data_IF_408987977407
#
_entry.id   IF_408987977407
#
_cell.length_a   1.000
_cell.length_b   1.000
_cell.length_c   1.000
_cell.angle_alpha   90.00
_cell.angle_beta   90.00
_cell.angle_gamma   90.00
#
_symmetry.space_group_name_H-M   'P 1'
#
loop_
_entity.id
_entity.type
_entity.pdbx_description
1 polymer ?
#
# COMPACT_ATOMS: atom_id res chain seq x y z
N UNK A 1 -28.96 -1.18 25.90
CA UNK A 1 -28.08 -0.97 27.17
C UNK A 1 -27.17 -2.64 27.57
N UNK A 2 -25.67 -2.32 26.60
CA UNK A 2 -25.09 -3.49 26.41
C UNK A 2 -24.11 -3.36 27.16
N UNK A 3 -23.24 -4.25 27.49
CA UNK A 3 -22.22 -4.02 28.55
C UNK A 3 -20.78 -4.37 27.83
N UNK A 4 -20.34 -3.45 26.89
CA UNK A 4 -19.22 -3.38 25.76
C UNK A 4 -18.24 -2.33 26.29
N UNK A 5 -19.09 -1.11 26.45
CA UNK A 5 -18.14 0.08 26.71
C UNK A 5 -16.88 0.26 28.16
N UNK A 6 -17.11 -0.94 28.96
CA UNK A 6 -16.50 -0.38 30.12
C UNK A 6 -15.13 -1.88 30.15
N UNK A 7 -15.11 -2.39 29.44
CA UNK A 7 -13.49 -2.90 29.35
C UNK A 7 -12.61 -2.26 28.01
N UNK A 8 -12.70 -1.82 27.45
CA UNK A 8 -11.79 -1.11 26.63
C UNK A 8 -11.04 0.45 27.77
N UNK A 9 -11.74 0.62 28.69
CA UNK A 9 -11.48 2.13 29.91
C UNK A 9 -10.11 0.93 30.85
N UNK A 10 -10.67 0.05 31.60
CA UNK A 10 -10.19 -0.96 32.36
C UNK A 10 -8.78 -1.64 31.89
N UNK A 11 -8.62 -1.98 30.85
CA UNK A 11 -7.36 -2.07 29.67
C UNK A 11 -6.20 -1.20 29.74
N UNK A 12 -6.62 -0.29 29.53
CA UNK A 12 -5.83 1.10 29.56
C UNK A 12 -4.94 1.56 30.81
N UNK A 13 -5.59 1.68 31.70
CA UNK A 13 -5.13 2.34 33.55
C UNK A 13 -4.05 1.15 33.66
N UNK A 14 -4.24 -0.59 33.28
CA UNK A 14 -3.14 -1.09 34.28
C UNK A 14 -1.40 -0.98 33.25
N UNK A 15 -1.71 -0.81 32.14
CA UNK A 15 -0.09 -0.26 31.35
C UNK A 15 0.46 0.59 31.84
N UNK A 16 0.01 1.36 32.36
CA UNK A 16 0.55 2.58 32.57
C UNK A 16 1.63 2.75 33.82
N UNK A 17 1.59 1.82 34.97
CA UNK A 17 2.14 2.04 36.25
C UNK A 17 3.09 1.30 36.83
N UNK A 18 3.62 -0.05 35.43
CA UNK A 18 4.35 -0.63 36.40
C UNK A 18 5.35 -1.02 34.56
N UNK A 19 6.58 -0.36 35.01
CA UNK A 19 8.20 -0.30 33.88
C UNK A 19 7.56 0.18 32.21
N UNK A 20 8.77 1.34 33.01
CA UNK A 20 9.18 1.97 31.11
C UNK A 20 9.57 0.69 29.92
N UNK A 21 8.77 0.33 29.77
CA UNK A 21 8.77 -1.00 27.95
C UNK A 21 8.54 0.62 26.57
N UNK A 22 9.30 0.84 26.08
CA UNK A 22 9.48 1.90 24.66
C UNK A 22 8.10 1.54 24.12
N UNK A 23 7.76 2.59 23.74
CA UNK A 23 6.58 2.46 22.97
C UNK A 23 7.17 1.92 21.64
N UNK A 24 7.09 0.76 21.24
CA UNK A 24 7.06 -0.03 19.83
C UNK A 24 5.94 -0.89 19.44
N UNK A 25 4.52 -0.70 19.53
CA UNK A 25 3.91 -0.61 18.24
C UNK A 25 3.40 0.18 17.20
N UNK A 26 4.84 -0.22 16.45
CA UNK A 26 4.28 0.80 14.75
C UNK A 26 2.88 1.37 14.80
N UNK A 27 1.99 1.71 14.30
CA UNK A 27 0.66 1.93 14.03
C UNK A 27 0.89 1.61 12.24
N UNK A 28 -0.73 0.83 12.42
CA UNK A 28 -0.37 0.40 10.73
C UNK A 28 0.08 1.74 9.51
N UNK A 29 -0.62 2.84 10.11
CA UNK A 29 -0.70 3.63 9.32
C UNK A 29 0.98 4.39 9.22
N UNK A 30 1.62 4.27 10.28
CA UNK A 30 3.43 4.94 10.26
C UNK A 30 3.49 3.69 9.50
N UNK A 31 3.10 2.23 9.38
CA UNK A 31 3.96 1.17 8.44
C UNK A 31 3.42 1.46 7.14
N UNK A 32 2.58 1.87 6.92
CA UNK A 32 2.21 2.10 5.42
C UNK A 32 2.99 3.52 4.64
N UNK A 33 3.08 4.29 5.74
CA UNK A 33 3.55 5.71 5.05
C UNK A 33 5.27 5.25 4.90
N UNK A 34 5.40 4.26 5.61
CA UNK A 34 7.32 4.26 5.92
C UNK A 34 7.48 3.56 4.46
N UNK A 35 6.44 2.70 4.35
CA UNK A 35 6.52 1.87 3.24
C UNK A 35 6.58 2.11 1.71
N UNK A 36 5.09 3.21 2.13
CA UNK A 36 5.10 3.94 0.51
C UNK A 36 6.08 5.00 0.25
N UNK A 37 6.77 5.57 1.61
CA UNK A 37 8.24 5.91 0.92
C UNK A 37 9.20 5.45 0.43
N UNK A 38 9.46 3.90 1.10
CA UNK A 38 10.34 3.43 0.63
C UNK A 38 9.84 2.68 -0.66
N UNK A 39 9.10 2.99 -1.73
CA UNK A 39 8.84 2.39 -2.93
C UNK A 39 8.66 3.67 -3.55
N UNK A 40 8.10 4.85 -3.31
CA UNK A 40 8.51 5.78 -4.10
C UNK A 40 9.87 6.41 -3.82
N UNK A 41 10.89 5.79 -3.41
CA UNK A 41 12.16 6.13 -4.15
C UNK A 41 12.57 4.83 -4.84
N UNK A 42 12.35 3.71 -4.61
CA UNK A 42 12.68 2.39 -6.04
C UNK A 42 12.14 3.35 -7.72
N UNK A 43 11.01 4.27 -7.55
CA UNK A 43 10.96 4.34 -8.94
C UNK A 43 11.59 5.76 -9.51
N UNK A 44 12.94 6.28 -8.61
CA UNK A 44 13.88 7.28 -8.64
C UNK A 44 15.05 6.48 -9.51
N UNK A 45 15.68 7.10 -10.29
CA UNK A 45 17.06 6.69 -10.82
C UNK A 45 18.21 8.11 -10.72
N UNK A 46 19.45 8.25 -10.24
CA UNK A 46 20.26 9.24 -10.09
C UNK A 46 20.91 9.30 -11.40
N UNK A 47 20.73 10.33 -11.92
CA UNK A 47 21.48 10.51 -13.31
C UNK A 47 22.23 11.69 -12.86
N UNK A 48 23.75 11.35 -13.19
CA UNK A 48 24.81 12.32 -13.24
C UNK A 48 24.34 13.45 -14.38
N UNK A 49 24.61 14.23 -14.36
CA UNK A 49 24.33 15.86 -15.23
C UNK A 49 25.48 15.21 -16.48
N UNK A 50 25.30 15.05 -17.61
CA UNK A 50 26.40 14.48 -18.52
C UNK A 50 27.36 16.16 -18.75
N UNK A 51 26.84 17.52 -18.36
CA UNK A 51 28.16 18.16 -18.31
C UNK A 51 28.46 18.34 -17.01
N UNK A 52 29.82 18.12 -16.77
CA UNK A 52 30.68 17.97 -15.61
C UNK A 52 30.59 19.70 -15.43
N UNK A 53 29.77 20.29 -15.31
CA UNK A 53 29.65 21.81 -14.43
C UNK A 53 30.65 21.37 -13.14
N UNK A 54 31.68 22.06 -12.70
CA UNK A 54 31.48 22.10 -11.54
C UNK A 54 30.74 22.46 -10.53
N UNK A 55 30.54 21.78 -9.10
CA UNK A 55 28.92 21.89 -8.48
C UNK A 55 27.50 21.48 -8.96
N UNK A 56 27.47 20.78 -10.15
CA UNK A 56 26.17 19.96 -10.76
C UNK A 56 25.88 19.28 -9.61
N UNK A 57 24.71 19.12 -9.27
CA UNK A 57 24.33 17.82 -8.37
C UNK A 57 23.49 16.68 -9.08
N UNK A 58 23.65 15.51 -8.71
CA UNK A 58 23.16 15.01 -9.10
C UNK A 58 21.44 14.77 -9.50
N UNK A 59 20.74 14.66 -10.74
CA UNK A 59 19.72 15.14 -10.71
C UNK A 59 18.29 13.88 -10.67
N UNK A 60 17.33 13.16 -10.00
CA UNK A 60 16.42 11.90 -9.64
C UNK A 60 15.60 12.18 -11.25
N UNK A 61 15.82 11.34 -11.62
CA UNK A 61 15.07 11.09 -12.80
C UNK A 61 13.74 10.13 -12.55
N UNK A 62 12.78 10.02 -12.45
CA UNK A 62 11.67 9.26 -12.33
C UNK A 62 11.85 8.50 -13.50
N UNK A 63 12.05 6.69 -13.22
CA UNK A 63 12.24 5.61 -13.77
C UNK A 63 10.64 4.77 -14.19
N UNK A 64 9.45 5.46 -13.35
CA UNK A 64 7.78 5.17 -13.73
C UNK A 64 7.52 4.98 -14.82
N UNK A 65 7.70 4.00 -15.55
CA UNK A 65 7.45 3.89 -17.06
C UNK A 65 5.70 3.98 -17.14
N UNK A 66 5.01 5.14 -16.77
CA UNK A 66 3.82 5.57 -16.53
C UNK A 66 3.84 6.45 -18.18
N UNK A 67 4.15 5.02 -19.44
CA UNK A 67 3.61 5.94 -20.06
C UNK A 67 1.97 6.26 -20.70
N UNK A 68 0.97 6.85 -20.48
CA UNK A 68 0.07 7.29 -20.28
C UNK A 68 -0.75 7.09 -22.31
N UNK A 69 -0.06 5.92 -22.70
CA UNK A 69 -0.44 5.63 -24.29
C UNK A 69 -1.82 5.11 -23.93
N UNK A 70 -3.10 4.69 -24.43
CA UNK A 70 -4.21 4.54 -24.35
C UNK A 70 -4.39 2.89 -24.50
N UNK A 71 -3.82 2.00 -24.04
CA UNK A 71 -3.56 0.71 -24.07
C UNK A 71 -4.79 -0.50 -23.81
N UNK A 72 -5.19 -0.54 -24.37
CA UNK A 72 -6.05 -1.89 -24.65
C UNK A 72 -6.93 -1.29 -26.41
N UNK A 73 -6.27 -1.41 -27.25
CA UNK A 73 -6.81 -1.65 -28.64
C UNK A 73 -6.36 -3.04 -29.51
N UNK A 74 -7.17 -3.83 -29.74
CA UNK A 74 -6.92 -4.87 -30.07
C UNK A 74 -6.62 -6.28 -29.41
N UNK A 75 -6.34 -6.01 -28.06
CA UNK A 75 -5.63 -7.18 -26.94
C UNK A 75 -6.50 -8.72 -26.52
N UNK A 76 -5.94 -9.23 -25.86
CA UNK A 76 -6.64 -10.63 -26.22
C UNK A 76 -6.22 -10.88 -25.11
N UNK A 77 -6.74 -12.15 -24.21
CA UNK A 77 -6.49 -12.80 -22.94
C UNK A 77 -5.31 -13.22 -22.13
N UNK A 78 -5.47 -12.01 -21.73
CA UNK A 78 -3.89 -12.28 -20.39
C UNK A 78 -3.49 -13.83 -20.09
N UNK A 79 -2.21 -14.24 -20.57
CA UNK A 79 -1.47 -15.11 -20.14
C UNK A 79 -1.41 -15.55 -18.39
N UNK A 80 -1.63 -16.57 -17.89
CA UNK A 80 -1.38 -17.01 -16.40
C UNK A 80 -0.16 -16.15 -16.21
N UNK A 81 -0.26 -15.30 -15.02
CA UNK A 81 1.20 -15.17 -14.19
C UNK A 81 1.76 -13.53 -15.55
N UNK A 82 1.19 -13.03 -16.65
CA UNK A 82 0.89 -12.10 -17.29
C UNK A 82 1.38 -10.63 -16.37
N UNK A 83 0.54 -10.57 -15.67
CA UNK A 83 -0.19 -9.80 -14.72
C UNK A 83 0.29 -10.09 -13.12
N UNK A 84 1.16 -10.31 -12.58
CA UNK A 84 1.57 -11.26 -11.48
C UNK A 84 1.13 -9.92 -10.26
N UNK A 85 0.94 -8.75 -10.59
CA UNK A 85 0.80 -7.83 -9.24
C UNK A 85 -0.97 -8.11 -9.25
N UNK A 86 -1.72 -8.41 -10.61
CA UNK A 86 -3.03 -8.23 -10.64
C UNK A 86 -3.52 -9.45 -9.22
N UNK A 87 -4.72 -8.04 -8.52
CA UNK A 87 -5.04 -9.04 -7.38
C UNK A 87 -6.86 -8.58 -7.20
N UNK A 88 -7.41 -9.90 -6.80
CA UNK A 88 -9.11 -9.83 -7.53
C UNK A 88 -9.73 -9.80 -6.01
N UNK A 89 -10.53 -8.63 -5.54
CA UNK A 89 -11.24 -8.54 -4.16
C UNK A 89 -12.30 -9.33 -4.25
N UNK A 90 -12.86 -9.90 -2.84
CA UNK A 90 -14.14 -10.74 -2.91
C UNK A 90 -14.46 -10.61 -1.55
N UNK A 91 -16.10 -9.94 -1.52
CA UNK A 91 -16.88 -9.93 -0.30
C UNK A 91 -17.24 -11.15 -0.18
N UNK A 92 -17.72 -11.47 1.35
CA UNK A 92 -18.18 -12.71 1.98
C UNK A 92 -19.33 -12.45 2.06
N UNK A 93 -20.20 -13.14 0.87
CA UNK A 93 -21.62 -13.04 0.87
C UNK A 93 -22.60 -13.93 2.00
N UNK A 94 -23.35 -14.10 2.05
CA UNK A 94 -24.14 -15.82 2.86
C UNK A 94 -23.83 -16.77 2.25
N UNK A 95 -23.96 -16.71 0.79
CA UNK A 95 -23.57 -18.39 0.60
C UNK A 95 -22.45 -18.05 -0.51
N UNK A 96 -21.80 -16.94 -1.03
CA UNK A 96 -21.04 -17.12 -2.12
C UNK A 96 -20.19 -15.90 -1.86
N UNK A 97 -18.84 -16.20 -2.00
CA UNK A 97 -18.33 -14.95 -2.08
C UNK A 97 -18.23 -13.70 -3.86
N UNK A 98 -18.53 -12.66 -3.39
CA UNK A 98 -18.76 -11.71 -4.76
C UNK A 98 -17.30 -10.74 -4.88
N UNK A 99 -16.83 -11.19 -6.38
CA UNK A 99 -15.99 -10.74 -6.33
C UNK A 99 -16.44 -9.16 -7.10
N UNK A 100 -16.07 -8.36 -7.07
CA UNK A 100 -16.57 -6.99 -6.94
C UNK A 100 -15.00 -5.88 -7.13
N UNK A 101 -14.20 -5.97 -6.60
CA UNK A 101 -13.14 -5.26 -7.07
C UNK A 101 -12.33 -5.59 -7.25
N UNK A 102 -10.85 -4.92 -7.89
CA UNK A 102 -9.26 -5.12 -8.26
C UNK A 102 -8.49 -4.38 -7.38
N UNK A 103 -7.59 -4.98 -7.39
CA UNK A 103 -6.15 -4.57 -6.36
C UNK A 103 -5.03 -4.60 -7.27
N UNK A 104 -3.90 -4.37 -6.56
CA UNK A 104 -2.38 -4.18 -6.71
C UNK A 104 -1.52 -4.99 -5.71
N UNK A 105 -0.72 -5.87 -5.79
CA UNK A 105 0.03 -6.56 -4.72
C UNK A 105 1.18 -5.53 -4.87
N UNK A 106 1.64 -5.00 -3.98
CA UNK A 106 1.96 -3.79 -3.16
C UNK A 106 3.66 -4.22 -2.97
N UNK A 107 3.28 -5.34 -1.99
CA UNK A 107 3.90 -5.93 -1.22
C UNK A 107 3.84 -7.32 -0.20
N UNK A 108 4.97 -8.57 0.13
CA UNK A 108 4.15 -9.38 0.63
C UNK A 108 2.90 -9.58 1.65
N UNK A 109 2.80 -8.22 2.06
CA UNK A 109 1.54 -8.79 2.97
C UNK A 109 0.44 -7.45 2.66
N UNK A 110 0.90 -6.52 1.29
CA UNK A 110 0.02 -5.38 1.08
C UNK A 110 -0.54 -5.52 -0.35
N UNK A 111 -1.90 -5.16 -0.26
CA UNK A 111 -2.63 -4.90 -1.91
C UNK A 111 -3.08 -3.69 -1.56
N UNK A 112 -2.89 -2.53 -2.12
CA UNK A 112 -3.75 -1.48 -2.36
C UNK A 112 -4.74 -1.76 -3.49
N UNK A 113 -6.23 -0.69 -2.97
CA UNK A 113 -7.24 -1.14 -4.15
C UNK A 113 -7.90 0.60 -3.98
N UNK A 114 -9.23 0.60 -4.39
CA UNK A 114 -10.37 1.87 -4.33
C UNK A 114 -10.57 1.82 -2.39
N UNK A 115 -10.65 3.13 -2.33
CA UNK A 115 -11.21 3.31 -0.87
C UNK A 115 -12.67 2.71 -0.94
N UNK A 116 -13.45 2.85 -1.53
CA UNK A 116 -14.87 2.41 -2.32
C UNK A 116 -15.03 0.92 -1.78
N UNK A 117 -14.14 -0.05 -2.97
CA UNK A 117 -13.87 -1.40 -2.55
C UNK A 117 -13.74 -1.84 -1.07
N UNK A 118 -13.81 -0.97 -0.16
CA UNK A 118 -13.94 -1.29 1.59
C UNK A 118 -14.95 -0.84 2.18
N UNK A 119 -15.15 0.22 1.88
CA UNK A 119 -15.65 0.96 2.35
C UNK A 119 -17.32 0.57 2.32
N UNK A 120 -18.11 0.86 0.69
CA UNK A 120 -19.04 0.50 0.18
C UNK A 120 -18.95 -0.83 -0.83
N UNK A 121 -18.75 -1.63 -0.47
CA UNK A 121 -18.65 -2.87 -1.53
C UNK A 121 -19.61 -3.50 -2.43
#
# INVERSE_FOLDING_TARGET
MDASSNLCGVCLVLIVMIGGISSQTSTVEERMEERCRQYAERVFETEEDPILLPGALPKKRDTCGISTQTTIVGGEKASPREFPHMALVGYRGRTKTIWGCGGSLISEEWVVSAAHCIATP
#
